data_IF_272426489203
#
_entry.id   IF_272426489203
#
_cell.length_a   1.000
_cell.length_b   1.000
_cell.length_c   1.000
_cell.angle_alpha   90.00
_cell.angle_beta   90.00
_cell.angle_gamma   90.00
#
_symmetry.space_group_name_H-M   'P 1'
#
loop_
_entity.id
_entity.type
_entity.pdbx_description
1 polymer ?
#
# COMPACT_ATOMS: atom_id res chain seq x y z
N UNK A 1 31.44 16.31 -6.09
CA UNK A 1 29.95 14.92 -5.90
C UNK A 1 29.33 15.62 -6.66
N UNK A 2 28.39 15.15 -7.36
CA UNK A 2 26.72 14.94 -8.07
C UNK A 2 26.08 14.18 -7.62
N UNK A 3 25.22 14.52 -6.06
CA UNK A 3 24.43 13.93 -5.53
C UNK A 3 23.52 14.05 -7.20
N UNK A 4 23.24 11.92 -7.48
CA UNK A 4 22.16 11.69 -8.36
C UNK A 4 21.10 12.58 -8.01
N UNK A 5 20.56 13.41 -8.46
CA UNK A 5 19.05 13.69 -8.58
C UNK A 5 17.85 12.96 -8.17
N UNK A 6 17.45 12.77 -7.42
CA UNK A 6 16.24 11.32 -7.24
C UNK A 6 15.26 12.09 -8.23
N UNK A 7 14.85 10.86 -9.38
CA UNK A 7 13.91 11.62 -9.81
C UNK A 7 12.51 12.00 -10.09
N UNK A 8 11.70 12.98 -9.57
CA UNK A 8 10.58 13.33 -9.18
C UNK A 8 9.76 13.39 -9.94
N UNK A 9 8.31 12.83 -9.61
CA UNK A 9 7.47 12.16 -10.32
C UNK A 9 6.08 12.44 -9.44
N UNK A 10 5.50 13.50 -9.91
CA UNK A 10 4.03 13.41 -9.37
C UNK A 10 3.15 12.52 -10.00
N UNK A 11 2.73 12.01 -9.12
CA UNK A 11 1.78 10.43 -9.46
C UNK A 11 0.01 11.19 -10.22
N UNK A 12 0.09 12.43 -9.18
CA UNK A 12 -1.17 13.48 -10.16
C UNK A 12 -1.25 13.53 -11.78
N UNK A 13 0.22 13.78 -12.04
CA UNK A 13 0.06 14.15 -13.19
C UNK A 13 0.67 13.12 -14.28
N UNK A 14 0.54 12.17 -14.24
CA UNK A 14 1.05 10.72 -14.69
C UNK A 14 -0.50 10.27 -14.80
N UNK A 15 -1.11 10.02 -13.86
CA UNK A 15 -2.58 9.42 -13.63
C UNK A 15 -3.59 10.22 -13.56
N UNK A 16 -3.76 10.71 -12.55
CA UNK A 16 -5.06 11.46 -11.63
C UNK A 16 -5.06 11.97 -10.85
N UNK A 17 -5.92 12.81 -10.23
CA UNK A 17 -6.27 13.35 -9.01
C UNK A 17 -6.93 11.96 -8.23
N UNK A 18 -7.64 10.83 -8.88
CA UNK A 18 -8.71 10.17 -7.94
C UNK A 18 -8.16 8.61 -8.52
N UNK A 19 -7.02 8.24 -7.90
CA UNK A 19 -6.16 6.97 -7.82
C UNK A 19 -6.90 5.78 -7.75
N UNK A 20 -7.86 5.13 -8.58
CA UNK A 20 -8.84 4.35 -8.44
C UNK A 20 -8.77 3.24 -8.80
N UNK A 21 -7.80 2.47 -9.71
CA UNK A 21 -8.47 1.46 -10.95
C UNK A 21 -7.05 0.92 -10.45
N UNK A 22 -7.02 -0.73 -10.43
CA UNK A 22 -5.72 -1.50 -10.10
C UNK A 22 -4.83 -1.09 -10.86
N UNK A 23 -5.25 -1.39 -12.51
CA UNK A 23 -4.44 -1.08 -13.31
C UNK A 23 -3.89 0.25 -13.55
N UNK A 24 -3.90 0.52 -13.59
CA UNK A 24 -3.32 2.18 -13.57
C UNK A 24 -2.19 2.21 -12.40
N UNK A 25 -1.90 1.66 -11.41
CA UNK A 25 -1.20 1.46 -10.51
C UNK A 25 -0.01 0.40 -11.37
N UNK A 26 -0.26 -0.97 -12.13
CA UNK A 26 0.57 -1.17 -13.17
C UNK A 26 0.93 -0.52 -14.02
N UNK A 27 -0.02 0.22 -14.85
CA UNK A 27 0.62 0.79 -16.03
C UNK A 27 2.05 2.18 -15.25
N UNK A 28 1.83 2.45 -14.24
CA UNK A 28 2.24 3.34 -13.64
C UNK A 28 4.09 3.36 -13.56
N UNK A 29 3.64 2.06 -12.57
CA UNK A 29 5.04 0.95 -12.61
C UNK A 29 5.79 0.13 -13.74
N UNK A 30 4.97 -0.11 -14.76
CA UNK A 30 5.63 -0.37 -15.97
C UNK A 30 6.10 0.65 -16.68
N UNK A 31 5.71 1.83 -16.38
CA UNK A 31 6.70 2.88 -17.13
C UNK A 31 7.56 3.42 -16.27
N UNK A 32 7.87 3.43 -14.97
CA UNK A 32 9.09 3.56 -14.29
C UNK A 32 10.02 2.75 -14.36
N UNK A 33 9.49 1.31 -14.66
CA UNK A 33 10.59 0.31 -14.72
C UNK A 33 10.63 0.40 -16.32
N UNK A 34 10.84 1.01 -17.61
CA UNK A 34 11.23 1.27 -19.03
C UNK A 34 12.39 2.28 -19.10
N UNK A 35 12.35 2.98 -17.54
CA UNK A 35 13.57 4.11 -17.44
C UNK A 35 14.60 3.23 -17.10
N UNK A 36 16.12 3.04 -17.45
CA UNK A 36 16.98 2.43 -16.64
C UNK A 36 18.24 3.20 -16.26
N UNK A 37 17.26 4.45 -15.55
CA UNK A 37 17.92 5.17 -13.95
C UNK A 37 18.06 4.31 -12.99
N UNK A 38 19.18 4.06 -12.07
CA UNK A 38 19.96 3.53 -11.73
C UNK A 38 19.99 4.65 -10.11
N UNK A 39 18.68 4.97 -9.82
CA UNK A 39 18.83 6.17 -8.65
C UNK A 39 17.23 6.12 -7.97
N UNK A 40 17.16 6.76 -7.16
CA UNK A 40 15.83 6.76 -6.14
C UNK A 40 14.96 7.16 -6.85
N UNK A 41 13.63 7.06 -6.72
CA UNK A 41 12.51 7.58 -7.54
C UNK A 41 11.48 8.64 -6.29
N UNK A 42 11.53 9.40 -6.03
CA UNK A 42 10.35 10.10 -5.65
C UNK A 42 8.94 10.60 -5.89
N UNK A 43 8.14 9.86 -5.46
CA UNK A 43 6.60 9.47 -5.93
C UNK A 43 6.08 10.84 -5.20
N UNK A 44 5.44 12.05 -5.60
CA UNK A 44 4.87 12.93 -4.82
C UNK A 44 3.43 12.87 -5.10
N UNK A 45 2.81 12.79 -4.22
CA UNK A 45 1.11 12.65 -3.82
C UNK A 45 0.68 14.28 -3.92
N UNK A 46 1.46 15.05 -3.85
CA UNK A 46 0.65 16.48 -3.89
C UNK A 46 0.06 16.84 -4.67
N UNK A 47 -1.71 17.04 -4.47
CA UNK A 47 -2.66 17.38 -5.21
C UNK A 47 -3.39 16.11 -5.21
N UNK A 48 -3.01 14.54 -4.81
CA UNK A 48 -4.21 13.77 -5.17
C UNK A 48 -5.39 13.77 -4.18
N UNK A 49 -6.54 13.32 -4.32
CA UNK A 49 -7.71 13.87 -3.71
C UNK A 49 -7.92 12.25 -3.47
N UNK A 50 -7.81 11.06 -3.98
CA UNK A 50 -8.29 10.19 -3.48
C UNK A 50 -7.38 8.79 -4.20
N UNK A 51 -7.91 7.90 -3.15
CA UNK A 51 -7.41 6.32 -3.15
C UNK A 51 -8.05 5.54 -3.45
N UNK A 52 -8.14 4.34 -4.16
CA UNK A 52 -9.18 3.27 -4.14
C UNK A 52 -8.10 1.82 -3.58
N UNK A 53 -8.97 1.23 -2.31
CA UNK A 53 -7.98 0.17 -2.00
C UNK A 53 -7.30 -0.73 -2.91
N UNK A 54 -8.20 -1.20 -3.74
CA UNK A 54 -7.72 -1.85 -4.80
C UNK A 54 -6.25 -0.96 -5.24
N UNK A 55 -6.37 0.03 -6.02
CA UNK A 55 -4.99 0.55 -6.02
C UNK A 55 -3.96 0.78 -5.07
N UNK A 56 -3.97 1.58 -3.62
CA UNK A 56 -3.20 1.49 -2.60
C UNK A 56 -2.66 -0.39 -2.57
N UNK A 57 -3.43 -1.06 -2.66
CA UNK A 57 -2.71 -2.56 -2.62
C UNK A 57 -1.74 -2.83 -4.09
N UNK A 58 -2.50 -2.92 -4.66
CA UNK A 58 -1.46 -2.96 -6.17
C UNK A 58 -0.17 -2.03 -5.95
N UNK A 59 -0.32 -0.63 -5.53
CA UNK A 59 0.93 0.35 -5.73
C UNK A 59 1.77 -0.21 -4.73
N UNK A 60 1.14 -0.58 -3.24
CA UNK A 60 2.55 -0.74 -2.39
C UNK A 60 3.06 -2.38 -2.47
N UNK A 61 2.28 -3.55 -3.45
CA UNK A 61 2.67 -4.09 -3.64
C UNK A 61 3.99 -4.49 -4.66
N UNK A 62 3.64 -3.80 -6.19
CA UNK A 62 4.04 -3.26 -7.12
C UNK A 62 5.82 -2.34 -6.15
N UNK A 63 5.29 -1.58 -5.53
CA UNK A 63 6.96 -0.96 -5.17
C UNK A 63 7.51 -1.87 -3.69
N UNK A 64 7.19 -2.95 -3.26
CA UNK A 64 7.82 -3.61 -2.65
C UNK A 64 8.38 -4.65 -3.44
N UNK A 65 7.91 -5.18 -4.51
CA UNK A 65 8.54 -6.48 -5.08
C UNK A 65 9.55 -5.80 -6.73
N UNK A 66 10.18 -4.68 -6.58
CA UNK A 66 10.48 -3.58 -7.25
C UNK A 66 12.32 -3.93 -7.22
N UNK A 67 12.62 -3.84 -7.99
CA UNK A 67 14.53 -3.35 -7.68
C UNK A 67 15.17 -2.23 -7.40
N UNK A 68 14.08 -1.66 -7.52
CA UNK A 68 14.11 -0.08 -7.82
C UNK A 68 13.60 0.71 -6.05
N UNK A 69 14.27 2.04 -5.66
CA UNK A 69 13.98 2.36 -3.79
C UNK A 69 13.20 3.40 -4.50
N UNK A 70 11.90 3.70 -3.68
CA UNK A 70 11.11 4.24 -4.06
C UNK A 70 10.69 5.17 -2.93
N UNK A 71 10.40 6.92 -2.84
CA UNK A 71 9.71 7.65 -1.50
C UNK A 71 8.80 8.54 -2.17
N UNK A 72 8.26 8.04 -1.24
CA UNK A 72 6.58 9.05 -1.18
C UNK A 72 6.19 9.94 -0.40
N UNK A 73 6.38 11.69 -0.69
CA UNK A 73 5.91 12.20 -0.39
C UNK A 73 4.57 13.14 -0.47
N UNK A 74 4.87 13.92 0.67
CA UNK A 74 3.61 15.01 -0.06
C UNK A 74 2.03 13.79 -0.19
N UNK A 75 1.68 12.68 0.92
CA UNK A 75 0.99 12.10 1.17
C UNK A 75 -0.31 12.80 1.60
N UNK A 76 -1.85 12.95 1.01
CA UNK A 76 -2.38 13.42 2.10
C UNK A 76 -3.02 12.37 3.64
N UNK A 77 -2.99 12.74 4.37
CA UNK A 77 -3.80 12.13 5.97
C UNK A 77 -4.66 10.92 5.19
N UNK A 78 -5.55 11.13 4.60
CA UNK A 78 -6.58 10.05 4.11
C UNK A 78 -5.69 9.02 2.97
N UNK A 79 -4.91 9.41 2.00
CA UNK A 79 -3.95 8.53 1.65
C UNK A 79 -3.11 7.45 1.99
N UNK A 80 -2.74 8.02 3.28
CA UNK A 80 -1.47 7.77 4.39
C UNK A 80 -2.51 6.08 5.25
N UNK A 81 -3.62 7.19 5.72
CA UNK A 81 -4.57 6.36 6.40
C UNK A 81 -4.72 4.72 5.27
N UNK A 82 -5.20 5.11 3.93
CA UNK A 82 -5.50 3.72 3.16
C UNK A 82 -4.23 3.15 3.06
N UNK A 83 -2.93 3.43 2.78
CA UNK A 83 -2.17 2.39 2.87
C UNK A 83 -1.91 1.86 4.32
N UNK A 84 -2.03 2.33 4.97
CA UNK A 84 -1.66 1.66 6.54
C UNK A 84 -2.97 0.59 6.69
N UNK A 85 -4.49 1.10 6.26
CA UNK A 85 -5.61 -0.29 6.47
C UNK A 85 -4.69 -1.40 5.62
N UNK A 86 -4.55 -0.96 4.09
CA UNK A 86 -4.14 -1.81 3.54
C UNK A 86 -2.97 -2.75 4.16
N UNK A 87 -1.62 -1.89 4.80
CA UNK A 87 -0.41 -2.71 5.45
C UNK A 87 -0.98 -3.70 6.52
N UNK A 88 -2.13 -2.94 7.37
CA UNK A 88 -2.13 -3.80 8.84
C UNK A 88 -3.23 -5.13 8.34
N UNK A 89 -3.75 -5.57 7.11
CA UNK A 89 -4.41 -6.90 6.99
C UNK A 89 -4.10 -8.09 7.98
N UNK A 90 -2.88 -8.02 8.50
CA UNK A 90 -2.36 -9.10 9.45
C UNK A 90 -2.84 -9.36 11.07
N UNK A 91 -3.42 -8.43 11.08
CA UNK A 91 -3.86 -7.93 12.65
C UNK A 91 -5.22 -7.66 12.38
N UNK A 92 -5.86 -9.54 12.58
CA UNK A 92 -7.12 -10.05 13.22
C UNK A 92 -7.56 -9.27 14.63
N UNK A 93 -8.24 -8.01 14.25
CA UNK A 93 -8.51 -7.95 15.92
C UNK A 93 -8.96 -8.92 16.62
N UNK A 94 -8.24 -9.91 17.29
CA UNK A 94 -8.99 -11.48 18.36
C UNK A 94 -9.82 -10.37 19.26
N UNK A 95 -11.08 -10.47 18.97
CA UNK A 95 -12.51 -10.54 19.39
C UNK A 95 -12.27 -11.61 20.75
N UNK A 96 -11.58 -11.42 21.81
CA UNK A 96 -11.67 -12.31 22.81
C UNK A 96 -13.22 -12.16 23.25
N UNK A 97 -14.03 -13.11 23.08
CA UNK A 97 -15.45 -13.29 23.67
C UNK A 97 -15.08 -13.51 24.82
N UNK A 98 -14.98 -12.57 26.08
CA UNK A 98 -14.24 -13.28 27.52
C UNK A 98 -16.17 -13.49 27.99
N UNK A 99 -16.66 -14.43 27.34
CA UNK A 99 -17.62 -15.12 28.03
C UNK A 99 -17.57 -16.86 28.61
N UNK A 100 -16.68 -16.81 30.16
CA UNK A 100 -16.29 -17.77 30.49
C UNK A 100 -17.45 -19.46 30.67
N UNK A 101 -18.43 -19.11 30.19
CA UNK A 101 -19.92 -19.97 30.73
C UNK A 101 -20.29 -21.18 29.75
N UNK A 102 -19.26 -21.24 28.48
CA UNK A 102 -19.70 -22.33 28.07
C UNK A 102 -18.81 -23.41 27.22
N UNK A 103 -17.72 -24.41 28.31
CA UNK A 103 -17.20 -25.50 27.93
C UNK A 103 -17.81 -26.14 28.55
N UNK A 104 -19.04 -27.58 28.06
CA UNK A 104 -19.12 -28.26 28.66
C UNK A 104 -18.05 -29.64 27.86
N UNK A 105 -17.40 -30.09 28.72
CA UNK A 105 -16.10 -30.70 28.50
C UNK A 105 -17.15 -32.59 27.71
N UNK A 106 -17.03 -32.93 26.87
CA UNK A 106 -17.76 -34.57 26.65
C UNK A 106 -17.01 -35.23 26.56
N UNK A 107 -15.60 -35.26 27.52
CA UNK A 107 -15.09 -36.63 27.33
C UNK A 107 -14.90 -37.27 28.70
N UNK A 108 -16.31 -37.53 29.26
CA UNK A 108 -16.55 -38.38 30.82
C UNK A 108 -17.70 -38.51 30.61
N UNK A 109 -18.16 -38.83 29.03
CA UNK A 109 -19.47 -39.55 29.11
C UNK A 109 -18.89 -40.81 27.89
N UNK A 110 -18.32 -42.17 27.98
CA UNK A 110 -18.10 -43.27 27.77
C UNK A 110 -18.00 -44.06 28.40
N UNK A 111 -18.21 -45.08 28.98
CA UNK A 111 -18.21 -46.18 30.01
C UNK A 111 -16.43 -46.83 30.10
#
# INVERSE_FOLDING_TARGET
MNMLEAERINIKDKLNAHLSLRDSANQFFDELNQTNDVGNITIDFKGVQSISRSFAQQFLYRMENSDKEYICINKPRKIEMMFKIVKNKGEKPVVVNSDESSVVNLSSALH
#
